data_IF_940296434918
#
_entry.id   IF_940296434918
#
_cell.length_a   1.000
_cell.length_b   1.000
_cell.length_c   1.000
_cell.angle_alpha   90.00
_cell.angle_beta   90.00
_cell.angle_gamma   90.00
#
_symmetry.space_group_name_H-M   'P 1'
#
loop_
_entity.id
_entity.type
_entity.pdbx_description
1 polymer ?
#
# COMPACT_ATOMS: atom_id res chain seq x y z
N UNK A 1 4.50 14.96 -2.14
CA UNK A 1 3.37 13.77 -2.44
C UNK A 1 3.13 13.90 -3.92
N UNK A 2 3.00 12.71 -4.62
CA UNK A 2 2.32 12.76 -5.73
C UNK A 2 1.74 11.39 -5.94
N UNK A 3 0.36 11.98 -6.58
CA UNK A 3 -1.15 11.41 -6.44
C UNK A 3 -1.95 12.77 -5.89
N UNK A 4 -2.93 12.91 -6.39
CA UNK A 4 -4.13 13.77 -5.58
C UNK A 4 -5.33 12.76 -5.42
N UNK A 5 -5.05 11.28 -5.40
CA UNK A 5 -6.69 10.66 -4.94
C UNK A 5 -7.40 10.55 -3.72
N UNK A 6 -8.35 9.42 -3.88
CA UNK A 6 -8.86 9.54 -2.37
C UNK A 6 -8.24 9.02 -1.25
N UNK A 7 -6.46 8.33 -1.13
CA UNK A 7 -5.64 8.45 -0.16
C UNK A 7 -5.20 9.71 0.29
N UNK A 8 -4.95 10.08 -0.82
CA UNK A 8 -3.84 11.53 -0.63
C UNK A 8 -4.73 12.33 0.21
N UNK A 9 -5.95 12.97 -0.54
CA UNK A 9 -6.92 14.28 -0.31
C UNK A 9 -8.33 13.96 0.34
N UNK A 10 -8.69 12.67 -0.05
CA UNK A 10 -9.96 12.49 0.27
C UNK A 10 -10.91 12.80 -0.86
N UNK A 11 -11.02 13.75 -1.70
CA UNK A 11 -10.96 14.13 -2.93
C UNK A 11 -10.80 13.74 -4.11
N UNK A 12 -12.49 13.07 -4.63
CA UNK A 12 -12.44 12.42 -6.08
C UNK A 12 -13.67 12.62 -6.58
N UNK A 13 -13.31 12.95 -8.15
CA UNK A 13 -14.66 13.04 -8.90
C UNK A 13 -15.14 14.58 -8.50
N UNK A 14 -14.62 15.36 -7.94
CA UNK A 14 -15.38 16.90 -7.94
C UNK A 14 -15.80 16.45 -6.37
N UNK A 15 -15.64 15.70 -5.50
CA UNK A 15 -16.60 16.10 -4.42
C UNK A 15 -15.69 14.88 -3.10
N UNK A 16 -16.31 14.91 -1.84
CA UNK A 16 -15.77 13.74 -1.13
C UNK A 16 -15.54 12.36 -1.54
N UNK A 17 -14.75 11.86 -0.68
CA UNK A 17 -14.88 10.01 -1.15
C UNK A 17 -15.75 9.78 -0.21
N UNK A 18 -16.49 8.59 -0.79
CA UNK A 18 -17.75 8.06 0.22
C UNK A 18 -17.55 7.07 1.10
N UNK A 19 -16.05 7.08 1.20
CA UNK A 19 -15.03 5.84 2.03
C UNK A 19 -14.82 6.39 3.26
N UNK A 20 -14.50 5.72 3.90
CA UNK A 20 -13.86 5.93 5.69
C UNK A 20 -12.62 6.61 5.37
N UNK A 21 -11.93 7.09 4.03
CA UNK A 21 -10.64 8.37 4.09
C UNK A 21 -11.67 9.43 3.70
N UNK A 22 -12.72 10.10 4.20
CA UNK A 22 -13.41 11.38 3.22
C UNK A 22 -12.16 12.54 3.71
N UNK A 23 -11.56 12.68 4.35
CA UNK A 23 -9.84 13.40 4.98
C UNK A 23 -9.06 13.24 4.43
N UNK A 24 -8.96 12.25 3.79
CA UNK A 24 -7.44 11.51 3.22
C UNK A 24 -6.66 11.04 4.23
N UNK A 25 -5.74 10.31 4.05
CA UNK A 25 -4.50 9.92 4.65
C UNK A 25 -3.19 10.46 5.09
N UNK A 26 -2.97 10.47 3.66
CA UNK A 26 -1.22 11.28 3.18
C UNK A 26 -1.28 12.53 3.86
N UNK A 27 -1.90 13.70 2.92
CA UNK A 27 -2.08 15.13 3.42
C UNK A 27 -2.17 15.12 4.95
N UNK A 28 -3.39 14.77 5.55
CA UNK A 28 -3.55 15.53 6.44
C UNK A 28 -2.22 14.88 7.86
N UNK A 29 -1.44 13.65 7.35
CA UNK A 29 -0.44 13.27 8.30
C UNK A 29 0.71 14.18 7.59
N UNK A 30 1.18 14.82 6.47
CA UNK A 30 1.96 15.09 6.31
C UNK A 30 1.84 17.06 7.11
N UNK A 31 0.58 17.15 7.17
CA UNK A 31 0.25 18.67 7.83
C UNK A 31 0.51 18.28 9.11
N UNK A 32 0.12 17.29 9.92
CA UNK A 32 0.58 17.28 11.56
C UNK A 32 1.88 16.89 11.29
N UNK A 33 2.48 16.57 10.79
CA UNK A 33 4.37 16.20 10.84
C UNK A 33 4.65 17.50 10.33
N UNK A 34 4.41 18.29 9.96
CA UNK A 34 4.74 20.03 9.42
C UNK A 34 4.34 20.40 10.63
N UNK A 35 3.22 20.85 11.75
CA UNK A 35 2.79 20.95 12.61
C UNK A 35 3.78 20.48 14.08
N UNK A 36 3.95 19.55 13.83
CA UNK A 36 5.45 18.79 14.54
C UNK A 36 6.79 19.16 14.23
N UNK A 37 7.16 20.43 13.37
CA UNK A 37 8.74 20.38 12.98
C UNK A 37 9.17 19.04 12.59
N UNK A 38 8.33 18.34 12.02
CA UNK A 38 8.87 17.47 11.34
C UNK A 38 9.13 17.28 9.68
N UNK A 39 8.29 17.89 9.52
CA UNK A 39 8.36 18.19 7.70
C UNK A 39 7.98 19.60 7.67
N UNK A 40 8.44 20.28 6.23
CA UNK A 40 9.16 21.49 6.04
C UNK A 40 7.84 21.91 4.94
N UNK A 41 8.52 22.42 3.80
CA UNK A 41 7.74 22.50 2.52
C UNK A 41 7.11 21.54 2.01
N UNK A 42 5.47 21.81 1.70
CA UNK A 42 5.24 20.42 0.99
C UNK A 42 4.80 21.27 -0.64
N UNK A 43 4.78 20.31 -1.58
CA UNK A 43 4.77 20.00 -2.67
C UNK A 43 3.87 19.06 -2.96
N UNK A 44 2.30 19.00 -4.11
CA UNK A 44 1.75 18.01 -4.49
C UNK A 44 1.60 17.98 -6.04
N UNK A 45 1.48 17.10 -6.51
CA UNK A 45 1.63 16.85 -7.76
C UNK A 45 0.73 15.80 -8.50
N UNK A 46 -0.06 16.20 -9.16
CA UNK A 46 -1.09 15.34 -9.97
C UNK A 46 -0.96 15.77 -11.74
N UNK A 47 -1.82 15.10 -12.14
CA UNK A 47 -1.87 14.88 -14.06
C UNK A 47 -2.54 15.89 -14.02
N UNK A 48 -3.72 16.94 -13.46
CA UNK A 48 -4.63 17.70 -13.98
C UNK A 48 -4.90 18.94 -12.65
N UNK A 49 -4.12 19.82 -13.05
CA UNK A 49 -4.06 21.34 -12.53
C UNK A 49 -5.37 22.02 -12.01
N UNK A 50 -6.26 21.59 -12.59
CA UNK A 50 -7.56 22.10 -12.08
C UNK A 50 -8.56 21.89 -11.08
N UNK A 51 -7.89 20.28 -10.64
CA UNK A 51 -8.24 19.79 -9.91
C UNK A 51 -7.81 20.40 -8.11
N UNK A 52 -6.68 21.47 -8.40
CA UNK A 52 -6.36 22.04 -7.44
C UNK A 52 -7.08 22.79 -6.22
N UNK A 53 -8.10 24.04 -6.58
CA UNK A 53 -8.88 24.97 -5.95
C UNK A 53 -10.28 23.80 -5.44
N UNK A 54 -10.27 22.80 -6.00
CA UNK A 54 -11.48 22.09 -5.48
C UNK A 54 -11.13 21.01 -3.94
N UNK A 55 -9.25 20.43 -4.59
CA UNK A 55 -9.25 20.03 -3.37
C UNK A 55 -8.23 20.60 -1.95
N UNK A 56 -8.27 22.01 -2.10
CA UNK A 56 -7.96 23.02 -1.45
C UNK A 56 -9.22 23.18 -0.07
N UNK A 57 -10.27 23.82 -1.15
CA UNK A 57 -11.71 23.73 -0.53
C UNK A 57 -11.90 22.59 0.13
N UNK A 58 -11.89 21.28 -0.17
CA UNK A 58 -12.11 20.18 0.12
C UNK A 58 -11.60 20.31 1.83
N UNK A 59 -10.24 20.22 1.61
CA UNK A 59 -9.27 20.02 2.78
C UNK A 59 -9.45 21.16 3.67
N UNK A 60 -10.08 22.19 3.62
CA UNK A 60 -9.92 23.38 4.18
C UNK A 60 -11.18 22.74 4.88
N UNK A 61 -12.37 22.58 4.13
CA UNK A 61 -13.53 22.03 5.01
C UNK A 61 -13.89 20.84 5.61
N UNK A 62 -12.91 19.54 5.47
CA UNK A 62 -12.66 18.68 6.26
C UNK A 62 -11.47 18.10 7.01
N UNK A 63 -10.41 19.47 6.93
CA UNK A 63 -8.90 19.16 8.17
C UNK A 63 -9.38 20.77 8.75
N UNK A 64 -8.83 21.78 8.22
CA UNK A 64 -8.83 23.31 8.34
C UNK A 64 -9.93 23.79 9.34
N UNK A 65 -11.11 23.42 8.88
CA UNK A 65 -12.48 23.68 10.26
C UNK A 65 -12.86 22.68 10.77
N UNK A 66 -12.24 21.71 10.84
CA UNK A 66 -12.20 20.40 12.21
C UNK A 66 -11.28 20.65 13.29
N UNK A 67 -9.73 20.65 12.66
CA UNK A 67 -8.65 21.05 13.61
C UNK A 67 -7.85 22.04 13.37
N UNK A 68 -7.37 22.33 14.43
CA UNK A 68 -6.32 23.57 15.30
C UNK A 68 -5.47 23.63 15.04
N UNK A 69 -4.56 24.72 14.51
CA UNK A 69 -2.94 24.63 14.39
C UNK A 69 -2.58 23.99 13.30
N UNK A 70 -3.29 23.34 12.11
CA UNK A 70 -2.92 22.59 11.25
C UNK A 70 -2.44 23.95 10.09
N UNK A 71 -1.56 23.66 8.98
CA UNK A 71 -1.03 24.68 8.28
C UNK A 71 -1.55 24.18 7.19
N UNK A 72 -2.69 24.28 6.12
CA UNK A 72 -2.78 23.96 5.01
C UNK A 72 -2.02 23.71 3.76
N UNK A 73 -0.93 24.95 3.75
CA UNK A 73 -0.20 25.05 2.10
C UNK A 73 0.14 24.29 1.51
N UNK A 74 0.50 24.02 0.46
CA UNK A 74 0.92 23.38 0.05
C UNK A 74 1.17 23.76 -1.47
N UNK A 75 2.13 23.58 -2.35
CA UNK A 75 2.00 23.85 -3.97
C UNK A 75 1.88 22.85 -4.77
N UNK A 76 1.01 23.43 -5.30
CA UNK A 76 0.55 22.41 -6.77
C UNK A 76 1.38 22.42 -8.10
N UNK A 77 1.61 21.56 -8.57
CA UNK A 77 2.18 20.84 -9.95
C UNK A 77 1.14 20.22 -10.88
N UNK A 78 0.73 20.49 -11.66
CA UNK A 78 1.10 21.44 -12.44
C UNK A 78 0.23 22.68 -12.02
N UNK A 79 0.43 23.70 -12.51
CA UNK A 79 -0.43 24.94 -11.90
C UNK A 79 -1.96 24.88 -11.86
N UNK A 80 -2.75 25.70 -11.55
CA UNK A 80 -4.46 25.18 -11.41
C UNK A 80 -4.97 25.97 -12.79
N UNK A 81 -4.50 25.88 -13.46
CA UNK A 81 -4.67 26.67 -15.24
C UNK A 81 -4.38 25.81 -16.17
N UNK A 82 -3.31 24.64 -15.68
CA UNK A 82 -3.19 23.39 -16.50
C UNK A 82 -4.23 22.10 -16.48
N UNK A 83 -5.09 22.13 -17.79
CA UNK A 83 -6.01 20.84 -17.74
C UNK A 83 -5.79 19.64 -17.40
N UNK A 84 -3.94 19.21 -18.23
CA UNK A 84 -3.67 17.97 -18.44
C UNK A 84 -1.72 18.15 -18.71
N UNK A 85 -1.21 17.44 -17.71
CA UNK A 85 0.38 17.49 -17.72
C UNK A 85 0.42 16.09 -16.94
N UNK A 86 0.81 15.16 -17.25
CA UNK A 86 0.84 14.05 -16.69
C UNK A 86 2.77 13.60 -15.86
N UNK A 87 3.18 14.95 -16.71
CA UNK A 87 4.95 14.86 -16.00
C UNK A 87 5.13 15.80 -15.16
N UNK A 88 4.22 16.48 -14.67
CA UNK A 88 4.04 17.37 -13.37
C UNK A 88 4.59 16.81 -12.52
N UNK A 89 4.83 15.65 -12.52
CA UNK A 89 5.79 15.21 -10.95
C UNK A 89 7.27 15.66 -11.24
N UNK A 90 7.63 15.69 -12.73
CA UNK A 90 9.44 15.80 -12.68
C UNK A 90 9.28 17.06 -12.55
N UNK A 91 8.47 18.10 -12.69
CA UNK A 91 9.19 20.05 -12.27
C UNK A 91 8.38 20.02 -10.57
N UNK A 92 7.80 19.10 -9.81
CA UNK A 92 7.79 18.96 -8.32
C UNK A 92 9.22 17.98 -8.11
N UNK A 93 9.41 17.31 -8.44
CA UNK A 93 10.69 16.81 -8.15
C UNK A 93 11.81 17.45 -8.06
N UNK A 94 12.40 18.71 -8.95
CA UNK A 94 13.12 19.45 -9.45
C UNK A 94 13.46 20.52 -8.61
N UNK A 95 12.19 20.88 -7.69
CA UNK A 95 11.94 21.65 -6.15
C UNK A 95 12.64 20.76 -4.94
N UNK A 96 12.94 19.89 -5.59
CA UNK A 96 13.72 19.08 -4.15
C UNK A 96 14.88 18.70 -4.59
N UNK A 97 15.52 18.80 -2.92
CA UNK A 97 17.06 18.61 -3.16
C UNK A 97 17.49 17.10 -2.50
N UNK A 98 18.44 16.55 -2.71
CA UNK A 98 18.98 15.58 -2.60
C UNK A 98 19.03 15.16 -1.10
N UNK A 99 17.94 13.87 -0.30
CA UNK A 99 17.30 13.90 0.88
C UNK A 99 16.22 14.16 1.59
N UNK A 100 15.54 14.80 0.23
CA UNK A 100 13.95 15.15 0.68
C UNK A 100 13.43 14.15 0.63
N UNK A 101 12.29 13.91 1.09
CA UNK A 101 11.26 12.49 1.15
C UNK A 101 9.95 12.49 -0.21
N UNK A 102 9.68 12.10 -0.41
CA UNK A 102 8.73 11.51 -1.68
C UNK A 102 7.82 10.74 -1.64
N UNK A 103 6.41 10.88 -1.53
CA UNK A 103 5.29 10.02 -0.85
C UNK A 103 4.26 10.10 -2.45
N UNK A 104 4.40 8.72 -2.99
CA UNK A 104 3.73 8.36 -4.23
C UNK A 104 1.93 7.34 -4.10
N UNK A 105 1.38 8.37 -4.02
CA UNK A 105 0.33 7.36 -4.39
C UNK A 105 -0.64 7.61 -5.53
N UNK A 106 -0.14 7.14 -6.84
CA UNK A 106 -0.98 6.97 -8.21
C UNK A 106 -1.27 5.85 -8.67
N UNK A 107 -2.42 5.53 -9.61
CA UNK A 107 -2.22 4.26 -10.65
C UNK A 107 -0.73 3.08 -10.40
N UNK A 108 -1.01 2.25 -10.54
CA UNK A 108 0.07 1.32 -10.29
C UNK A 108 1.24 1.18 -11.27
N UNK A 109 0.61 1.22 -12.29
CA UNK A 109 1.49 1.33 -13.54
C UNK A 109 2.27 2.56 -13.66
N UNK A 110 2.27 3.35 -12.58
CA UNK A 110 3.26 5.04 -12.64
C UNK A 110 4.24 4.92 -11.89
N UNK A 111 3.82 3.73 -10.70
CA UNK A 111 4.96 3.74 -10.00
C UNK A 111 6.34 3.72 -9.82
N UNK A 112 6.94 2.84 -11.08
CA UNK A 112 8.27 3.00 -11.77
C UNK A 112 8.40 3.97 -11.92
N UNK A 113 8.04 5.03 -13.04
CA UNK A 113 8.63 5.67 -13.51
C UNK A 113 8.89 7.14 -12.69
N UNK A 114 7.80 7.25 -11.81
CA UNK A 114 7.70 8.19 -10.55
C UNK A 114 9.05 7.41 -9.54
N UNK A 115 8.95 6.66 -9.06
CA UNK A 115 10.04 6.25 -8.59
C UNK A 115 11.42 6.55 -9.07
N UNK A 116 11.81 6.04 -10.16
CA UNK A 116 12.92 5.94 -10.56
C UNK A 116 13.39 7.27 -10.66
N UNK A 117 12.44 8.08 -11.02
CA UNK A 117 13.12 9.64 -11.48
C UNK A 117 13.19 10.41 -9.81
N UNK A 118 12.42 9.81 -8.93
CA UNK A 118 12.69 10.19 -7.27
C UNK A 118 14.03 9.83 -6.98
N UNK A 119 14.28 8.36 -7.42
CA UNK A 119 15.36 8.15 -6.91
C UNK A 119 16.73 8.37 -7.42
N UNK A 120 16.92 9.29 -8.79
CA UNK A 120 17.60 9.79 -9.79
C UNK A 120 18.22 10.97 -8.89
N UNK A 121 17.47 11.63 -8.14
CA UNK A 121 17.32 12.73 -7.39
C UNK A 121 17.92 13.12 -6.19
N UNK A 122 18.09 11.98 -5.83
CA UNK A 122 18.50 11.73 -4.27
C UNK A 122 17.69 12.06 -3.38
N UNK A 123 15.98 11.53 -3.49
CA UNK A 123 15.21 11.27 -2.86
C UNK A 123 15.11 10.25 -2.43
N UNK A 124 14.73 9.80 -0.76
CA UNK A 124 14.23 9.06 -0.01
C UNK A 124 12.43 8.81 -0.28
N UNK A 125 12.28 7.78 -0.26
CA UNK A 125 10.79 7.36 -1.65
C UNK A 125 10.00 6.41 -0.34
N UNK A 126 8.67 6.75 -0.19
CA UNK A 126 7.93 5.88 0.01
C UNK A 126 6.64 5.79 -0.91
N UNK A 127 6.61 4.27 -1.09
CA UNK A 127 5.63 4.13 -2.34
C UNK A 127 4.22 3.64 -2.07
N UNK A 128 3.07 3.66 -2.48
CA UNK A 128 1.82 2.89 -2.12
C UNK A 128 2.02 1.05 -2.46
N UNK A 129 1.44 0.30 -2.12
CA UNK A 129 1.63 -0.80 -2.79
C UNK A 129 0.65 -0.80 -3.98
N UNK A 130 0.87 -1.98 -4.95
CA UNK A 130 2.54 -2.58 -4.83
C UNK A 130 3.72 -1.54 -5.10
N UNK A 131 4.41 -1.89 -4.78
CA UNK A 131 5.52 -0.88 -4.63
C UNK A 131 5.86 -0.51 -6.65
N UNK A 132 6.05 -1.78 -7.32
CA UNK A 132 6.11 -1.47 -8.57
C UNK A 132 5.35 -3.31 -8.97
N UNK A 133 4.77 -3.07 -9.89
CA UNK A 133 4.36 -4.52 -10.93
C UNK A 133 4.96 -5.63 -11.37
N UNK A 134 6.12 -5.58 -11.99
CA UNK A 134 6.83 -6.29 -12.59
C UNK A 134 8.72 -6.36 -11.80
N UNK A 135 8.52 -7.73 -11.24
CA UNK A 135 9.85 -7.72 -10.73
C UNK A 135 11.24 -7.41 -11.32
N UNK A 136 11.38 -6.72 -12.60
CA UNK A 136 12.68 -6.92 -12.93
C UNK A 136 12.94 -4.95 -12.59
N UNK A 137 11.52 -4.52 -13.10
CA UNK A 137 11.34 -3.24 -12.18
C UNK A 137 11.67 -2.86 -11.05
N UNK A 138 11.62 -3.52 -9.77
CA UNK A 138 11.65 -3.98 -8.64
C UNK A 138 12.88 -4.10 -8.43
N UNK A 139 13.68 -5.08 -8.96
CA UNK A 139 15.36 -5.12 -8.87
C UNK A 139 15.85 -4.13 -9.89
N UNK A 140 15.53 -3.51 -10.41
CA UNK A 140 15.88 -2.15 -11.04
C UNK A 140 16.00 -1.09 -10.09
N UNK A 141 14.58 -0.97 -9.38
CA UNK A 141 15.04 0.38 -8.24
C UNK A 141 15.60 -0.23 -7.35
N UNK A 142 15.43 -1.48 -6.70
CA UNK A 142 16.62 -1.67 -5.57
C UNK A 142 18.01 -1.39 -5.85
N UNK A 143 18.50 -1.82 -7.42
CA UNK A 143 19.69 -1.27 -7.67
C UNK A 143 19.94 0.11 -7.59
N UNK A 144 19.06 0.74 -8.29
CA UNK A 144 19.29 2.63 -8.22
C UNK A 144 18.84 3.08 -6.65
N UNK A 145 18.32 2.44 -6.16
CA UNK A 145 18.57 2.93 -4.38
C UNK A 145 19.76 2.73 -3.84
N UNK A 146 19.88 1.21 -3.83
CA UNK A 146 21.26 0.84 -2.99
C UNK A 146 22.78 1.89 -3.93
N UNK A 147 22.90 2.31 -5.32
CA UNK A 147 23.80 3.54 -5.86
C UNK A 147 23.78 4.39 -5.51
N UNK A 148 22.77 5.00 -5.30
CA UNK A 148 22.14 6.56 -4.75
C UNK A 148 22.51 6.62 -3.19
N UNK A 149 22.39 5.85 -2.04
CA UNK A 149 21.95 5.57 -0.77
C UNK A 149 21.07 6.21 0.13
N UNK A 150 19.45 5.78 -1.33
CA UNK A 150 18.48 6.49 -0.53
C UNK A 150 17.72 5.43 -0.12
N UNK A 151 16.87 5.90 0.74
CA UNK A 151 16.02 4.94 1.63
C UNK A 151 14.73 5.20 0.59
N UNK A 152 14.28 3.37 0.23
CA UNK A 152 13.24 3.55 -0.77
C UNK A 152 12.41 2.14 0.10
N UNK A 153 11.20 2.27 0.32
CA UNK A 153 10.39 1.95 0.86
C UNK A 153 8.59 1.52 0.55
N UNK A 154 8.23 0.44 0.74
CA UNK A 154 6.45 0.73 0.15
C UNK A 154 5.50 0.64 1.53
N UNK A 155 4.59 1.56 1.66
CA UNK A 155 3.76 1.88 2.26
C UNK A 155 2.58 0.64 2.08
N UNK A 156 2.49 -0.38 3.32
CA UNK A 156 2.00 -1.46 3.40
C UNK A 156 1.60 -1.09 4.66
N UNK A 157 0.46 -0.43 5.40
CA UNK A 157 -0.12 0.03 7.02
C UNK A 157 -0.50 -1.22 7.82
N UNK A 158 -0.46 -2.52 7.04
CA UNK A 158 -0.78 -3.28 7.69
C UNK A 158 0.82 -4.00 8.91
N UNK A 159 1.72 -3.41 8.45
CA UNK A 159 3.04 -4.08 9.33
C UNK A 159 3.28 -2.53 10.37
N UNK A 160 2.19 -2.12 10.52
CA UNK A 160 2.31 -1.36 11.58
C UNK A 160 0.64 -1.89 12.51
N UNK A 161 -0.62 -2.73 12.01
CA UNK A 161 -2.08 -3.11 12.73
C UNK A 161 -1.63 -3.47 13.78
N UNK A 162 -1.64 -3.46 15.28
CA UNK A 162 -1.12 -4.22 16.53
C UNK A 162 -1.59 -5.80 16.46
N UNK A 163 -2.46 -6.19 15.73
CA UNK A 163 -2.92 -7.52 15.47
C UNK A 163 -1.96 -8.02 14.70
N UNK A 164 -1.76 -7.94 13.10
CA UNK A 164 -0.56 -8.07 11.99
C UNK A 164 1.28 -8.31 12.77
N UNK A 165 1.67 -7.16 13.63
CA UNK A 165 2.74 -7.41 14.31
C UNK A 165 2.51 -8.27 15.28
N UNK A 166 1.92 -8.83 15.91
CA UNK A 166 1.49 -9.58 17.24
C UNK A 166 1.59 -11.21 16.44
N UNK A 167 0.53 -11.02 15.53
CA UNK A 167 0.62 -12.32 14.95
C UNK A 167 1.95 -12.82 13.96
N UNK A 168 2.80 -11.74 13.28
CA UNK A 168 4.03 -11.99 12.67
C UNK A 168 5.17 -12.98 13.88
N UNK A 169 4.73 -12.12 14.83
CA UNK A 169 5.85 -12.35 15.98
C UNK A 169 5.39 -14.15 16.22
N UNK A 170 4.31 -14.19 17.08
CA UNK A 170 3.31 -15.67 17.12
C UNK A 170 4.60 -16.55 15.78
N UNK A 171 3.89 -16.32 14.72
CA UNK A 171 3.89 -17.14 13.44
C UNK A 171 5.34 -17.70 13.49
N UNK A 172 6.33 -16.98 13.97
CA UNK A 172 7.58 -17.23 13.88
C UNK A 172 7.88 -18.40 14.87
N UNK A 173 6.93 -18.51 15.82
CA UNK A 173 7.42 -19.41 17.26
C UNK A 173 6.73 -21.08 16.44
N UNK A 174 5.90 -21.20 15.58
CA UNK A 174 5.10 -22.14 14.82
C UNK A 174 5.69 -23.36 14.03
N UNK A 175 6.77 -23.02 14.08
CA UNK A 175 7.81 -24.53 13.53
C UNK A 175 7.83 -23.83 12.31
N UNK A 176 7.80 -25.45 11.34
CA UNK A 176 7.65 -25.08 9.94
C UNK A 176 6.75 -24.45 8.93
N UNK A 177 6.32 -23.81 8.37
CA UNK A 177 5.28 -23.47 7.34
C UNK A 177 4.84 -24.82 6.91
N UNK A 178 3.63 -24.50 6.96
CA UNK A 178 2.70 -25.52 6.34
C UNK A 178 1.43 -25.26 5.72
N UNK A 179 0.51 -24.53 5.94
CA UNK A 179 -0.54 -23.55 5.11
C UNK A 179 -1.04 -22.67 5.75
N UNK A 180 -1.17 -21.53 4.46
CA UNK A 180 -1.77 -20.40 4.85
C UNK A 180 -2.84 -19.85 3.56
N UNK A 181 -4.08 -19.47 4.11
CA UNK A 181 -4.99 -18.92 3.27
C UNK A 181 -5.25 -17.76 3.90
N UNK A 182 -5.81 -16.59 2.47
CA UNK A 182 -6.52 -15.41 3.51
C UNK A 182 -7.47 -15.08 1.85
N UNK A 183 -8.24 -14.51 2.37
CA UNK A 183 -9.68 -13.65 1.89
C UNK A 183 -9.29 -12.19 1.80
N UNK A 184 -9.86 -11.35 0.94
CA UNK A 184 -10.10 -10.01 1.14
C UNK A 184 -10.80 -9.68 -0.29
N UNK A 185 -11.77 -8.47 0.50
CA UNK A 185 -12.70 -8.24 -1.12
C UNK A 185 -13.34 -6.69 -0.64
N UNK A 186 -13.56 -6.48 -1.52
CA UNK A 186 -14.09 -5.05 -2.19
C UNK A 186 -15.43 -5.20 -2.22
N UNK A 187 -17.24 -4.77 -1.85
CA UNK A 187 -18.16 -4.39 -2.24
C UNK A 187 -18.13 -4.13 -3.96
N UNK A 188 -19.29 -4.74 -4.52
CA UNK A 188 -19.46 -4.26 -5.98
C UNK A 188 -19.55 -2.83 -6.67
N UNK A 189 -19.95 -2.08 -5.22
CA UNK A 189 -20.27 -0.87 -5.66
C UNK A 189 -18.71 0.24 -5.67
N UNK A 190 -17.50 -0.52 -5.31
CA UNK A 190 -16.89 0.00 -5.19
C UNK A 190 -15.96 -0.17 -7.11
N UNK A 191 -16.66 -1.19 -8.15
CA UNK A 191 -16.05 -1.10 -9.45
C UNK A 191 -16.42 -0.07 -10.46
N UNK A 192 -17.20 0.87 -9.76
CA UNK A 192 -17.69 2.02 -10.11
C UNK A 192 -17.21 3.58 -9.70
N UNK A 193 -16.03 2.98 -8.48
CA UNK A 193 -14.84 4.46 -7.97
C UNK A 193 -13.79 3.54 -8.99
N UNK A 194 -13.48 2.51 -9.05
CA UNK A 194 -12.23 2.40 -9.48
C UNK A 194 -12.38 1.87 -11.21
N UNK A 195 -13.32 2.16 -12.04
CA UNK A 195 -13.85 2.14 -13.51
C UNK A 195 -13.10 2.68 -14.39
N UNK A 196 -11.46 3.73 -13.58
CA UNK A 196 -10.38 4.18 -14.06
C UNK A 196 -9.65 3.53 -14.57
N UNK A 197 -9.39 2.38 -13.83
CA UNK A 197 -8.11 2.02 -13.73
C UNK A 197 -8.41 0.16 -13.26
N UNK A 198 -9.78 -0.13 -12.85
CA UNK A 198 -9.59 -1.79 -12.90
C UNK A 198 -9.57 -2.56 -13.93
N UNK A 199 -8.51 -3.39 -14.50
CA UNK A 199 -8.38 -3.82 -15.72
C UNK A 199 -7.62 -2.99 -16.36
N UNK A 200 -7.29 -2.45 -15.70
CA UNK A 200 -6.67 -1.40 -17.46
C UNK A 200 -4.65 -0.87 -16.62
N UNK A 201 -4.75 -0.66 -15.81
CA UNK A 201 -3.39 -0.25 -15.28
C UNK A 201 -3.20 -0.53 -13.51
N UNK A 202 -4.15 -1.56 -13.10
CA UNK A 202 -3.94 -2.55 -11.82
C UNK A 202 -5.29 -3.98 -11.80
N UNK A 203 -5.05 -4.48 -11.26
CA UNK A 203 -6.49 -5.80 -10.76
C UNK A 203 -6.52 -6.13 -9.34
N UNK A 204 -7.43 -6.96 -9.12
CA UNK A 204 -7.67 -7.03 -7.88
C UNK A 204 -6.63 -7.35 -7.08
N UNK A 205 -5.41 -8.74 -7.22
CA UNK A 205 -4.58 -9.52 -6.75
C UNK A 205 -3.41 -8.35 -6.00
N UNK A 206 -3.00 -7.19 -7.03
CA UNK A 206 -2.50 -6.25 -7.10
C UNK A 206 -3.09 -5.20 -5.83
N UNK A 207 -4.43 -5.28 -5.99
CA UNK A 207 -4.80 -4.15 -5.19
C UNK A 207 -5.06 -4.50 -3.42
N UNK A 208 -5.42 -5.76 -3.56
CA UNK A 208 -5.70 -6.71 -2.46
C UNK A 208 -4.75 -7.75 -2.02
N UNK A 209 -4.29 -8.55 -2.68
CA UNK A 209 -3.31 -9.84 -2.34
C UNK A 209 -2.62 -9.45 -1.82
N UNK A 210 -1.59 -7.89 -2.21
CA UNK A 210 -0.72 -7.76 -1.81
C UNK A 210 -0.23 -7.28 -0.47
N UNK A 211 -2.01 -7.33 0.02
CA UNK A 211 -1.51 -6.76 2.06
C UNK A 211 -1.20 -8.22 2.79
N UNK A 212 -1.40 -9.57 2.12
CA UNK A 212 -1.47 -10.65 2.47
C UNK A 212 -0.14 -11.80 1.81
N UNK A 213 -0.23 -10.99 0.55
CA UNK A 213 1.36 -11.47 0.15
C UNK A 213 2.61 -11.08 0.95
N UNK A 214 2.04 -9.74 1.21
CA UNK A 214 3.26 -9.02 1.61
C UNK A 214 3.43 -9.51 3.47
N UNK A 215 2.20 -9.20 4.36
CA UNK A 215 2.23 -10.16 5.35
C UNK A 215 3.28 -11.54 5.40
N UNK A 216 3.07 -12.22 4.57
CA UNK A 216 3.10 -13.84 4.84
C UNK A 216 4.22 -14.09 4.32
N UNK A 217 4.90 -13.23 3.46
CA UNK A 217 6.44 -12.78 3.05
C UNK A 217 7.15 -12.45 4.48
N UNK A 218 6.90 -11.33 5.23
CA UNK A 218 7.35 -10.79 5.92
C UNK A 218 7.15 -11.86 7.23
N UNK A 219 6.09 -12.31 7.72
CA UNK A 219 6.56 -13.41 9.13
C UNK A 219 6.78 -14.51 8.53
N UNK A 220 7.28 -15.25 7.37
CA UNK A 220 7.76 -16.25 7.16
C UNK A 220 9.30 -16.02 6.41
N UNK A 221 10.07 -14.91 6.54
CA UNK A 221 11.14 -14.01 6.19
C UNK A 221 12.04 -14.53 7.29
N UNK A 222 13.34 -15.51 6.72
CA UNK A 222 14.16 -16.43 7.39
C UNK A 222 14.36 -17.45 7.84
N UNK A 223 13.36 -18.05 7.66
CA UNK A 223 12.55 -19.71 7.38
C UNK A 223 11.69 -20.13 6.51
N UNK A 224 11.53 -19.76 5.66
CA UNK A 224 10.53 -20.09 4.46
C UNK A 224 10.83 -18.86 2.99
N UNK A 225 10.64 -19.68 2.18
CA UNK A 225 10.94 -18.90 0.85
C UNK A 225 8.95 -19.46 -0.15
N UNK A 226 8.86 -18.17 -0.77
CA UNK A 226 8.22 -18.43 -2.21
C UNK A 226 8.93 -19.05 -3.30
N UNK A 227 8.22 -20.07 -3.77
CA UNK A 227 9.48 -20.93 -5.22
C UNK A 227 8.19 -21.06 -6.34
N UNK A 228 6.84 -21.25 -6.30
CA UNK A 228 6.61 -20.80 -7.59
C UNK A 228 5.09 -20.55 -7.56
N UNK A 229 4.65 -20.00 -8.65
CA UNK A 229 3.48 -19.60 -8.35
C UNK A 229 2.13 -19.96 -9.41
N UNK A 230 0.82 -20.11 -9.24
CA UNK A 230 -0.34 -20.73 -10.24
C UNK A 230 -1.51 -19.63 -9.76
N UNK A 231 -2.12 -19.13 -10.93
CA UNK A 231 -3.50 -18.38 -10.36
C UNK A 231 -4.29 -18.92 -11.36
N UNK A 232 -5.92 -17.95 -10.87
CA UNK A 232 -6.62 -18.67 -11.56
C UNK A 232 -7.92 -17.28 -11.04
N UNK A 233 -8.84 -17.16 -11.99
CA UNK A 233 -9.54 -15.87 -12.06
C UNK A 233 -11.31 -15.95 -12.23
N UNK A 234 -12.12 -15.62 -11.61
CA UNK A 234 -13.56 -15.47 -11.94
C UNK A 234 -13.24 -14.33 -12.96
N UNK A 235 -14.54 -14.50 -13.85
CA UNK A 235 -15.13 -13.05 -14.49
C UNK A 235 -16.42 -13.06 -14.42
N UNK A 236 -17.13 -11.83 -14.98
CA UNK A 236 -18.44 -11.85 -15.51
C UNK A 236 -19.31 -10.67 -14.65
N UNK A 237 -19.08 -10.21 -13.58
CA UNK A 237 -19.78 -9.58 -12.67
C UNK A 237 -19.18 -7.59 -13.27
N UNK A 238 -17.86 -7.80 -12.59
CA UNK A 238 -17.25 -6.52 -13.66
C UNK A 238 -17.97 -6.24 -15.22
N UNK A 239 -17.15 -7.29 -15.79
CA UNK A 239 -17.87 -7.58 -17.26
C UNK A 239 -19.18 -6.76 -17.67
N UNK A 240 -20.37 -7.10 -16.99
CA UNK A 240 -21.20 -6.67 -16.84
C UNK A 240 -21.82 -5.18 -16.78
N UNK A 241 -20.77 -4.48 -15.99
CA UNK A 241 -20.44 -3.26 -15.77
C UNK A 241 -19.95 -2.42 -16.84
N UNK A 242 -19.37 -2.98 -18.01
CA UNK A 242 -18.52 -2.70 -19.14
C UNK A 242 -17.18 -2.04 -18.31
N UNK A 243 -16.65 -3.32 -17.45
CA UNK A 243 -15.09 -2.94 -16.45
C UNK A 243 -14.71 -3.88 -17.29
N UNK A 244 -12.80 -3.84 -17.92
CA UNK A 244 -12.73 -5.32 -18.11
C UNK A 244 -11.38 -5.77 -17.07
N UNK A 245 -12.51 -6.64 -15.92
CA UNK A 245 -11.50 -6.67 -14.90
C UNK A 245 -11.79 -8.48 -14.56
N UNK A 246 -11.03 -8.73 -14.10
CA UNK A 246 -11.43 -9.99 -13.25
C UNK A 246 -11.93 -9.90 -11.84
N UNK A 247 -12.82 -10.35 -11.61
CA UNK A 247 -14.33 -10.69 -10.44
C UNK A 247 -13.37 -10.60 -9.12
N UNK A 248 -12.42 -12.02 -9.33
CA UNK A 248 -11.87 -12.57 -8.28
C UNK A 248 -10.40 -12.99 -8.85
N UNK A 249 -9.56 -12.80 -8.46
CA UNK A 249 -8.09 -13.90 -8.47
C UNK A 249 -7.67 -14.65 -7.30
N UNK A 250 -7.31 -16.13 -7.40
CA UNK A 250 -6.74 -16.40 -6.38
C UNK A 250 -5.07 -16.97 -6.68
N UNK A 251 -4.46 -16.50 -6.15
CA UNK A 251 -3.09 -17.37 -6.54
C UNK A 251 -2.74 -18.63 -5.39
N UNK A 252 -2.13 -19.74 -6.02
CA UNK A 252 -1.45 -20.57 -5.03
C UNK A 252 -0.10 -20.83 -5.66
N UNK A 253 0.21 -20.56 -4.47
CA UNK A 253 1.90 -20.38 -3.62
C UNK A 253 2.19 -21.60 -3.71
N UNK A 254 3.60 -22.30 -3.87
CA UNK A 254 4.24 -23.59 -3.35
C UNK A 254 5.28 -22.57 -2.74
N UNK A 255 5.90 -22.96 -1.53
CA UNK A 255 6.94 -22.64 -0.31
C UNK A 255 8.06 -23.51 -0.18
N UNK A 256 9.26 -23.14 0.00
CA UNK A 256 10.27 -24.02 0.49
C UNK A 256 10.88 -23.75 1.75
N UNK A 257 10.61 -24.18 3.16
CA UNK A 257 11.43 -23.95 4.31
C UNK A 257 12.83 -24.49 4.22
N UNK A 258 13.58 -23.38 5.11
CA UNK A 258 14.60 -23.98 5.41
C UNK A 258 14.81 -25.50 6.02
N UNK A 259 14.38 -25.89 6.38
CA UNK A 259 14.48 -27.86 6.31
C UNK A 259 14.68 -28.18 5.84
N UNK A 260 14.14 -27.75 4.31
CA UNK A 260 13.64 -29.27 3.00
C UNK A 260 11.87 -29.22 3.23
N UNK A 261 11.29 -29.09 3.97
CA UNK A 261 9.58 -29.06 3.97
C UNK A 261 8.65 -28.17 3.17
N UNK A 262 8.41 -28.74 2.38
CA UNK A 262 7.12 -27.82 1.71
C UNK A 262 5.93 -27.09 2.37
N UNK A 263 5.93 -25.93 2.17
CA UNK A 263 4.26 -25.27 2.56
C UNK A 263 3.38 -24.91 1.21
N UNK A 264 2.34 -24.78 1.40
CA UNK A 264 1.29 -23.97 0.63
C UNK A 264 0.54 -23.16 0.98
N UNK A 265 0.33 -22.27 0.35
CA UNK A 265 -0.25 -20.48 0.18
C UNK A 265 -1.59 -20.33 -0.90
N UNK A 266 -2.51 -20.24 -0.20
CA UNK A 266 -3.82 -19.65 -1.01
C UNK A 266 -4.25 -17.94 -0.87
N UNK A 267 -4.07 -17.35 -1.98
CA UNK A 267 -4.38 -16.15 -1.65
C UNK A 267 -5.17 -15.43 -1.90
N UNK A 268 -6.46 -15.03 -1.96
CA UNK A 268 -7.70 -14.79 -2.78
C UNK A 268 -8.21 -13.69 -2.34
N UNK A 269 -8.60 -11.99 -3.22
CA UNK A 269 -8.88 -11.27 -3.48
C UNK A 269 -10.30 -11.03 -4.80
N UNK A 270 -11.55 -10.61 -4.30
CA UNK A 270 -12.42 -10.06 -5.38
C UNK A 270 -12.97 -8.80 -4.44
N UNK A 271 -13.74 -8.08 -6.13
CA UNK A 271 -14.21 -7.03 -6.09
C UNK A 271 -15.62 -7.21 -5.81
N UNK A 272 -15.99 -8.35 -6.14
CA UNK A 272 -17.58 -8.75 -6.05
C UNK A 272 -18.87 -8.83 -4.60
N UNK A 273 -17.98 -8.28 -3.93
CA UNK A 273 -18.23 -8.64 -2.21
C UNK A 273 -19.87 -7.77 -2.37
N UNK A 274 -21.27 -8.76 -1.45
CA UNK A 274 -21.94 -8.38 -1.19
C UNK A 274 -21.91 -6.50 -0.36
N UNK A 275 -22.91 -5.69 -0.20
CA UNK A 275 -22.92 -4.95 0.85
C UNK A 275 -23.08 -5.62 2.44
N UNK A 276 -22.13 -5.44 3.01
CA UNK A 276 -22.26 -5.60 4.41
C UNK A 276 -21.67 -5.10 5.55
N UNK A 277 -21.54 -5.38 6.63
CA UNK A 277 -20.94 -5.04 8.29
C UNK A 277 -19.94 -3.88 8.06
N UNK A 278 -18.82 -4.29 7.29
CA UNK A 278 -17.61 -3.82 7.15
C UNK A 278 -17.43 -3.38 5.58
N UNK A 279 -16.45 -2.67 5.60
CA UNK A 279 -16.00 -2.21 3.60
C UNK A 279 -15.08 -2.99 2.94
N UNK A 280 -14.49 -3.96 3.45
CA UNK A 280 -13.68 -4.88 2.84
C UNK A 280 -13.11 -6.06 4.06
N UNK A 281 -13.89 -7.26 3.57
CA UNK A 281 -13.11 -8.54 4.23
C UNK A 281 -11.93 -8.12 3.90
N UNK A 282 -11.32 -8.91 5.21
CA UNK A 282 -9.77 -8.87 5.37
C UNK A 282 -9.65 -10.12 6.55
N UNK A 283 -9.36 -11.56 6.01
CA UNK A 283 -9.03 -12.26 7.23
C UNK A 283 -7.96 -13.59 6.04
N UNK A 284 -6.94 -14.19 7.80
CA UNK A 284 -6.35 -15.11 6.94
C UNK A 284 -6.33 -16.05 8.36
N UNK A 285 -5.64 -17.52 7.69
CA UNK A 285 -6.13 -17.98 8.30
C UNK A 285 -3.95 -18.79 7.87
N UNK A 286 -3.06 -18.95 9.29
CA UNK A 286 -1.87 -19.84 9.08
C UNK A 286 -1.73 -20.91 10.06
N UNK A 287 -1.26 -21.94 9.41
CA UNK A 287 -0.81 -23.07 10.18
C UNK A 287 0.96 -23.22 9.78
N UNK A 288 1.62 -23.62 11.16
CA UNK A 288 2.64 -24.12 10.82
C UNK A 288 2.79 -25.55 11.45
N UNK A 289 3.92 -26.07 11.52
CA UNK A 289 3.93 -27.34 12.12
C UNK A 289 3.85 -27.99 13.50
N UNK A 290 3.95 -26.19 14.65
CA UNK A 290 3.75 -26.64 16.08
C UNK A 290 2.45 -25.43 16.30
N UNK A 291 1.80 -25.16 15.34
CA UNK A 291 0.37 -24.47 16.05
C UNK A 291 -0.26 -23.70 14.35
N UNK A 292 -1.10 -22.68 15.17
CA UNK A 292 -1.80 -22.13 14.37
C UNK A 292 -2.50 -20.87 14.54
N UNK A 293 -2.77 -19.76 13.63
CA UNK A 293 -2.85 -18.70 14.15
C UNK A 293 -4.24 -18.27 12.88
N UNK A 294 -5.11 -17.79 13.64
CA UNK A 294 -6.32 -17.14 12.70
C UNK A 294 -6.37 -15.48 12.91
N UNK A 295 -6.73 -14.49 11.82
CA UNK A 295 -6.67 -13.11 12.59
C UNK A 295 -8.25 -12.95 11.11
N UNK A 296 -9.17 -12.45 11.75
CA UNK A 296 -10.40 -11.58 11.32
C UNK A 296 -10.02 -10.26 11.33
N UNK A 297 -9.31 -9.36 10.36
CA UNK A 297 -8.99 -8.00 10.60
C UNK A 297 -10.27 -7.01 10.73
N UNK A 298 -11.01 -7.61 9.65
CA UNK A 298 -12.57 -6.64 9.53
C UNK A 298 -13.51 -6.61 10.80
N UNK A 299 -13.37 -7.62 11.84
CA UNK A 299 -14.40 -7.73 12.74
C UNK A 299 -13.42 -7.81 14.32
N UNK A 300 -13.25 -6.99 14.86
CA UNK A 300 -12.58 -6.53 15.47
C UNK A 300 -12.99 -6.32 16.98
N UNK A 301 -14.66 -6.82 17.14
CA UNK A 301 -15.36 -6.58 18.54
C UNK A 301 -15.71 -5.57 19.08
N UNK A 302 -15.61 -3.94 17.71
CA UNK A 302 -16.29 -2.92 18.06
C UNK A 302 -17.04 -2.77 17.04
N UNK A 303 -18.29 -2.77 17.54
CA UNK A 303 -19.69 -2.37 16.25
C UNK A 303 -20.59 -1.27 16.25
N UNK A 304 -20.98 -0.75 15.62
CA UNK A 304 -22.03 0.25 15.63
C UNK A 304 -23.34 0.39 15.10
N UNK A 305 -24.31 0.50 15.25
CA UNK A 305 -25.73 0.51 14.83
C UNK A 305 -25.97 2.12 15.06
N UNK A 306 -26.86 2.47 13.87
CA UNK A 306 -27.27 3.67 14.33
C UNK A 306 -28.90 3.80 12.71
N UNK A 307 -29.49 4.57 13.08
CA UNK A 307 -30.88 4.81 12.33
C UNK A 307 -30.30 5.19 10.90
N UNK A 308 -29.27 5.58 10.83
CA UNK A 308 -28.51 6.27 9.37
C UNK A 308 -27.93 5.43 8.80
N UNK A 309 -26.87 4.51 9.36
CA UNK A 309 -26.30 3.60 8.63
C UNK A 309 -26.68 2.25 9.26
N UNK A 310 -27.36 2.28 9.71
CA UNK A 310 -27.55 0.46 9.65
C UNK A 310 -26.07 -0.13 11.21
N UNK A 311 -26.07 -1.21 11.00
CA UNK A 311 -24.95 -1.75 12.11
C UNK A 311 -24.01 -2.67 10.73
N UNK A 312 -22.61 -1.77 11.82
CA UNK A 312 -21.36 -2.05 11.12
C UNK A 312 -20.34 -2.63 11.98
N UNK A 313 -19.16 -2.85 11.67
CA UNK A 313 -17.89 -3.29 12.49
C UNK A 313 -17.01 -1.81 11.98
N UNK A 314 -16.33 -1.41 13.11
CA UNK A 314 -15.91 0.22 13.04
C UNK A 314 -14.12 -0.59 13.51
N UNK A 315 -13.68 0.02 12.43
CA UNK A 315 -11.80 -0.42 13.10
C UNK A 315 -11.46 1.03 13.14
N UNK A 316 -11.36 1.19 14.61
CA UNK A 316 -10.97 2.50 15.97
C UNK A 316 -9.15 2.68 15.37
N UNK A 317 -8.79 1.47 15.03
CA UNK A 317 -7.25 1.58 14.89
C UNK A 317 -6.28 1.76 13.91
N UNK A 318 -7.09 2.14 12.63
CA UNK A 318 -6.43 2.73 11.52
C UNK A 318 -6.00 4.39 11.26
N UNK A 319 -6.41 4.93 11.62
CA UNK A 319 -6.84 6.18 11.81
C UNK A 319 -8.21 7.26 12.88
N UNK A 320 -7.70 8.22 13.85
CA UNK A 320 -9.20 8.96 14.35
C UNK A 320 -8.97 9.85 13.63
N UNK A 321 -9.96 10.65 13.24
CA UNK A 321 -10.44 11.69 12.88
C UNK A 321 -11.12 12.38 13.58
N UNK A 322 -11.57 12.06 14.65
CA UNK A 322 -12.52 13.28 15.78
C UNK A 322 -11.28 14.31 16.41
N UNK A 323 -11.56 15.47 16.41
CA UNK A 323 -10.29 16.12 16.98
C UNK A 323 -10.77 15.69 18.76
N UNK A 324 -9.56 16.34 19.48
CA UNK A 324 -9.33 16.43 20.79
C UNK A 324 -10.19 17.17 21.08
N UNK A 325 -10.67 17.66 22.82
CA UNK A 325 -11.00 18.54 23.50
C UNK A 325 -10.82 19.97 23.69
N UNK A 326 -9.61 20.39 23.12
CA UNK A 326 -8.66 21.18 22.45
C UNK A 326 -9.21 21.46 21.25
N UNK A 327 -9.57 20.82 20.21
CA UNK A 327 -9.94 20.46 19.03
C UNK A 327 -8.92 20.22 17.53
N UNK A 328 -7.86 19.79 18.46
CA UNK A 328 -6.69 19.10 17.69
C UNK A 328 -6.58 17.47 17.15
N UNK A 329 -6.00 17.85 16.02
CA UNK A 329 -5.76 16.09 15.45
C UNK A 329 -5.42 15.05 16.27
N UNK A 330 -6.02 14.12 17.02
CA UNK A 330 -5.51 12.74 17.88
C UNK A 330 -4.80 11.63 16.98
N UNK A 331 -5.14 11.57 15.55
CA UNK A 331 -4.61 10.37 15.08
C UNK A 331 -3.73 9.56 14.91
N UNK A 332 -2.64 10.16 15.67
CA UNK A 332 -1.04 9.88 15.83
C UNK A 332 -0.96 8.70 16.04
N UNK A 333 -1.65 7.49 16.88
CA UNK A 333 -1.68 6.44 17.00
C UNK A 333 -2.40 5.27 16.01
N UNK A 334 -3.04 5.82 15.15
CA UNK A 334 -3.31 4.95 14.03
C UNK A 334 -2.27 4.29 13.33
N UNK A 335 -2.24 3.16 12.89
CA UNK A 335 -1.49 2.51 11.81
C UNK A 335 -1.37 2.92 10.38
N UNK A 336 -2.08 3.47 10.06
CA UNK A 336 -2.31 4.25 8.85
C UNK A 336 -1.66 6.11 8.83
N UNK A 337 -1.35 6.53 9.88
CA UNK A 337 -0.31 7.64 10.54
C UNK A 337 1.17 6.98 10.16
N UNK A 338 1.15 6.22 11.77
CA UNK A 338 2.15 5.45 11.90
C UNK A 338 3.57 5.01 10.38
N UNK A 339 2.48 4.47 9.36
CA UNK A 339 3.57 4.12 8.66
C UNK A 339 4.28 5.11 7.77
N UNK A 340 3.82 6.54 8.06
CA UNK A 340 4.19 7.91 7.35
C UNK A 340 5.10 8.16 8.47
N UNK A 341 4.95 8.35 9.48
CA UNK A 341 5.49 8.40 10.62
C UNK A 341 6.88 7.93 10.59
N UNK A 342 6.64 7.02 10.53
CA UNK A 342 8.03 5.90 10.76
C UNK A 342 9.10 5.90 9.59
N UNK A 343 8.80 6.24 8.47
CA UNK A 343 9.49 6.13 7.23
C UNK A 343 10.10 8.15 7.13
N UNK A 344 9.38 8.74 7.31
CA UNK A 344 9.67 10.37 7.60
C UNK A 344 10.81 10.58 8.57
N UNK A 345 10.48 9.72 9.75
CA UNK A 345 11.62 9.83 10.49
C UNK A 345 13.17 9.32 10.40
N UNK A 346 12.74 8.18 9.71
CA UNK A 346 13.71 7.52 8.93
C UNK A 346 14.65 8.42 7.97
N UNK A 347 13.58 8.89 7.55
CA UNK A 347 14.58 9.67 6.22
C UNK A 347 15.26 11.18 6.79
N UNK A 348 14.95 12.00 8.12
CA UNK A 348 15.20 12.91 8.75
C UNK A 348 16.52 12.15 9.50
N UNK A 349 16.85 11.07 10.35
CA UNK A 349 17.31 10.18 10.75
C UNK A 349 18.81 10.07 9.86
N UNK A 350 18.45 9.97 8.62
CA UNK A 350 19.45 8.98 7.49
C UNK A 350 19.80 11.11 7.08
N UNK A 351 19.15 11.62 6.68
CA UNK A 351 19.64 13.56 6.39
C UNK A 351 20.52 14.00 7.93
N UNK A 352 19.93 13.66 9.08
CA UNK A 352 21.56 13.90 10.10
C UNK A 352 22.32 13.23 10.31
N UNK A 353 22.57 12.39 9.32
CA UNK A 353 24.22 11.36 9.45
C UNK A 353 23.66 10.42 10.68
N UNK A 354 22.74 10.26 10.91
CA UNK A 354 22.11 9.38 12.13
C UNK A 354 22.27 7.74 12.17
N UNK A 355 21.91 8.01 10.58
CA UNK A 355 21.23 6.58 10.55
C UNK A 355 21.86 6.08 9.14
N UNK A 356 21.58 4.92 8.05
CA UNK A 356 22.19 4.91 6.74
C UNK A 356 20.27 4.35 6.41
N UNK A 357 20.34 4.55 4.96
CA UNK A 357 19.30 3.67 4.57
C UNK A 357 19.01 2.02 5.15
N UNK A 358 20.62 1.42 4.70
CA UNK A 358 20.37 -0.10 5.03
C UNK A 358 19.93 -0.24 6.76
N UNK A 359 19.90 0.62 7.56
CA UNK A 359 19.59 0.49 9.02
C UNK A 359 18.25 -0.07 9.16
N UNK A 360 17.19 0.38 8.20
CA UNK A 360 16.17 0.16 7.96
C UNK A 360 15.23 -1.33 7.20
N UNK A 361 16.80 -1.93 6.38
CA UNK A 361 15.87 -3.27 6.56
C UNK A 361 15.67 -3.90 7.74
N UNK A 362 14.17 -5.02 7.56
CA UNK A 362 13.59 -5.34 8.94
C UNK A 362 12.84 -4.40 9.94
N UNK A 363 13.09 -3.14 9.36
CA UNK A 363 12.37 -2.34 10.65
C UNK A 363 10.74 -1.69 9.45
N UNK A 364 11.24 -1.27 8.25
CA UNK A 364 10.34 -0.61 7.75
C UNK A 364 10.39 -1.94 6.18
N UNK A 365 9.28 -1.95 5.22
CA UNK A 365 8.76 -2.48 4.28
C UNK A 365 9.68 -1.70 3.24
N UNK A 366 10.99 -2.10 3.54
CA UNK A 366 12.05 -1.18 2.41
C UNK A 366 12.09 -2.26 1.04
N UNK A 367 12.70 -1.68 -0.11
CA UNK A 367 12.59 -2.46 -1.36
C UNK A 367 13.46 -3.71 -0.96
N UNK A 368 14.20 -3.76 -0.64
CA UNK A 368 15.37 -5.06 -0.24
C UNK A 368 13.85 -6.28 0.43
N UNK A 369 13.25 -5.93 1.40
CA UNK A 369 12.51 -6.57 2.14
C UNK A 369 11.00 -6.89 0.83
N UNK A 370 10.71 -6.34 0.38
CA UNK A 370 9.59 -6.12 -0.49
C UNK A 370 9.63 -6.85 -2.15
N UNK A 371 10.70 -7.54 -2.57
CA UNK A 371 10.86 -8.06 -3.78
C UNK A 371 9.93 -9.57 -3.45
N UNK A 372 10.16 -10.31 -2.13
CA UNK A 372 9.46 -11.33 -2.40
C UNK A 372 7.53 -11.43 -2.96
N UNK A 373 7.08 -10.21 -2.50
CA UNK A 373 6.01 -9.59 -2.46
C UNK A 373 5.48 -9.42 -4.20
N UNK A 374 6.21 -8.47 -4.82
CA UNK A 374 6.71 -7.81 -6.17
C UNK A 374 6.46 -9.46 -6.97
N UNK A 375 7.79 -10.18 -6.45
CA UNK A 375 7.50 -11.55 -7.37
C UNK A 375 6.26 -12.42 -7.36
N UNK A 376 5.71 -12.76 -6.12
CA UNK A 376 4.92 -13.27 -6.58
C UNK A 376 3.52 -12.77 -6.85
N UNK A 377 3.17 -11.21 -6.83
CA UNK A 377 1.73 -10.57 -7.78
C UNK A 377 2.29 -10.56 -8.95
N UNK A 378 3.34 -10.40 -9.31
CA UNK A 378 4.54 -10.58 -11.21
C UNK A 378 4.30 -11.89 -11.49
N UNK A 379 4.62 -12.87 -10.69
CA UNK A 379 4.03 -14.46 -11.05
C UNK A 379 2.91 -14.76 -11.29
N UNK A 380 2.12 -14.48 -10.46
CA UNK A 380 0.40 -14.67 -10.14
C UNK A 380 -0.15 -14.10 -11.87
N UNK A 381 -0.05 -12.65 -11.83
CA UNK A 381 -0.47 -11.95 -13.26
C UNK A 381 0.33 -13.06 -14.74
N UNK A 382 1.50 -13.05 -14.57
CA UNK A 382 2.39 -13.97 -15.60
C UNK A 382 1.38 -15.72 -15.63
N UNK A 383 0.91 -15.84 -14.83
CA UNK A 383 0.44 -17.23 -14.57
C UNK A 383 -1.25 -17.02 -15.50
N UNK A 384 -1.94 -15.74 -15.10
CA UNK A 384 -3.20 -15.91 -15.49
C UNK A 384 -3.04 -15.48 -17.28
N UNK A 385 -2.56 -14.86 -17.21
CA UNK A 385 -1.95 -14.24 -19.20
C UNK A 385 -1.29 -15.75 -19.54
N UNK A 386 -1.27 -16.78 -18.86
CA UNK A 386 -0.85 -18.05 -19.45
C UNK A 386 -1.46 -19.24 -19.22
N UNK A 387 -3.10 -18.68 -19.12
CA UNK A 387 -3.77 -20.05 -18.94
C UNK A 387 -4.20 -20.74 -17.65
N UNK A 388 -3.34 -20.20 -16.42
CA UNK A 388 -2.79 -20.61 -14.88
C UNK A 388 -1.45 -21.56 -15.32
N UNK A 389 -0.61 -21.33 -16.70
CA UNK A 389 1.04 -21.99 -16.22
C UNK A 389 1.41 -21.90 -15.06
N UNK A 390 2.14 -22.75 -14.73
CA UNK A 390 3.09 -22.56 -13.08
C UNK A 390 4.25 -21.79 -13.66
N UNK A 391 4.61 -20.53 -13.09
CA UNK A 391 5.53 -19.64 -13.06
C UNK A 391 6.55 -19.89 -11.90
N UNK A 392 8.05 -20.10 -12.26
CA UNK A 392 8.48 -20.74 -10.77
C UNK A 392 9.38 -19.04 -10.20
N UNK A 393 9.99 -18.93 -8.84
CA UNK A 393 10.69 -18.20 -8.66
C UNK A 393 12.14 -18.66 -8.25
N UNK A 394 12.91 -17.51 -9.48
CA UNK A 394 14.71 -18.81 -9.55
C UNK A 394 15.65 -17.53 -8.50
N UNK A 395 16.27 -17.92 -7.84
CA UNK A 395 17.00 -17.80 -6.96
C UNK A 395 18.45 -18.05 -7.50
N UNK A 396 19.15 -17.72 -7.49
CA UNK A 396 20.72 -17.53 -7.51
C UNK A 396 21.35 -18.42 -6.49
N UNK A 397 22.69 -18.48 -6.59
CA UNK A 397 23.27 -19.72 -5.23
C UNK A 397 23.76 -19.67 -4.02
N UNK A 398 22.91 -17.76 -3.87
CA UNK A 398 23.23 -16.94 -2.81
C UNK A 398 21.98 -17.17 -2.15
N UNK A 399 20.70 -17.72 -3.27
CA UNK A 399 19.73 -17.83 -1.99
C UNK A 399 18.53 -15.97 -2.38
N UNK A 400 19.35 -15.52 -3.39
CA UNK A 400 19.16 -14.14 -3.80
C UNK A 400 17.59 -14.26 -5.12
N UNK A 401 16.80 -13.96 -4.97
CA UNK A 401 15.86 -13.86 -5.66
C UNK A 401 16.58 -13.21 -7.14
N UNK A 402 16.29 -13.96 -8.35
CA UNK A 402 16.93 -12.79 -9.45
C UNK A 402 16.16 -12.99 -10.85
N UNK A 403 14.79 -13.85 -10.85
CA UNK A 403 14.28 -13.87 -11.51
C UNK A 403 12.94 -15.09 -11.67
N UNK A 404 11.95 -15.11 -13.11
CA UNK A 404 10.84 -15.37 -12.83
C UNK A 404 10.59 -16.53 -14.19
N UNK A 405 10.52 -17.50 -14.36
CA UNK A 405 10.51 -18.48 -15.40
C UNK A 405 9.22 -18.81 -15.18
N UNK A 406 8.37 -19.07 -16.85
CA UNK A 406 6.97 -19.75 -16.89
C UNK A 406 7.24 -21.18 -17.84
#
# INVERSE_FOLDING_TARGET
MVGTGEYTTGYVHGSAADSDKGAGVVALTMFDLRRQGRVGRLLMAGSNGTKFPGIRAHLQRVVGDVYRDLDLAFESFPSDSTERDPEAYLRALDELSPGDAVVVFTPDDTHFAIAAAAVERGCHLLVAKPIVQKLDEHLALLQAAEERDVLVAMEVHKRWDPIYVDARDRIRELGDFSFFQSYMSQPKSQLDTFRAWAGKSSDISYYLNAHHVDFHCWAAGGFARPVRVRASAATGAAEAKGIPAEDTITLLVDWLNDSGSRGTAVYTSSWIAPKSDVHSQQRFFYMGHDGEATVDQAHRGYTLATDAEGYRSANPLFMKYAPDAQGRFTGQSGYGYRSFEDFIDAARAIGAGEAAPKDYVGRLATVQETVWTTAVLDAGRRSLDSDGAPVDLEYDGGGKLVGLAL
#
